data_IF_563403116834
#
_entry.id   IF_563403116834
#
_cell.length_a   1.000
_cell.length_b   1.000
_cell.length_c   1.000
_cell.angle_alpha   90.00
_cell.angle_beta   90.00
_cell.angle_gamma   90.00
#
_symmetry.space_group_name_H-M   'P 1'
#
loop_
_entity.id
_entity.type
_entity.pdbx_description
1 polymer ?
#
# COMPACT_ATOMS: atom_id res chain seq x y z
N UNK A 1 17.73 -17.47 -9.96
CA UNK A 1 16.49 -17.82 -8.83
C UNK A 1 16.29 -15.94 -8.48
N UNK A 2 14.98 -15.66 -9.02
CA UNK A 2 14.17 -14.61 -8.27
C UNK A 2 14.84 -13.12 -9.16
N UNK A 3 14.51 -12.73 -10.62
CA UNK A 3 15.02 -11.24 -10.77
C UNK A 3 13.49 -10.88 -11.53
N UNK A 4 11.96 -11.44 -10.97
CA UNK A 4 10.73 -10.94 -11.64
C UNK A 4 10.68 -9.80 -10.90
N UNK A 5 11.42 -9.08 -9.86
CA UNK A 5 11.02 -8.16 -9.32
C UNK A 5 11.34 -6.58 -9.77
N UNK A 6 12.01 -6.80 -11.27
CA UNK A 6 11.81 -5.96 -12.14
C UNK A 6 10.73 -4.92 -12.34
N UNK A 7 11.20 -3.68 -11.74
CA UNK A 7 10.51 -2.52 -12.15
C UNK A 7 9.03 -2.05 -13.21
N UNK A 8 8.28 -1.64 -12.59
CA UNK A 8 7.50 -0.63 -13.47
C UNK A 8 6.47 0.22 -13.05
N UNK A 9 6.80 1.58 -12.60
CA UNK A 9 5.25 2.72 -12.19
C UNK A 9 4.91 3.06 -10.95
N UNK A 10 5.19 3.34 -10.11
CA UNK A 10 4.19 4.17 -8.80
C UNK A 10 4.20 3.43 -7.49
N UNK A 11 5.20 2.67 -7.31
CA UNK A 11 5.24 1.75 -6.20
C UNK A 11 3.99 0.55 -5.33
N UNK A 12 2.88 0.24 -6.64
CA UNK A 12 2.44 -0.65 -6.97
C UNK A 12 2.58 -2.36 -6.74
N UNK A 13 2.75 -3.37 -5.79
CA UNK A 13 3.00 -4.77 -6.03
C UNK A 13 2.57 -5.32 -7.45
N UNK A 14 3.67 -5.56 -8.44
CA UNK A 14 3.13 -6.28 -9.62
C UNK A 14 3.49 -7.73 -9.44
N UNK A 15 2.85 -8.67 -10.95
CA UNK A 15 2.77 -9.61 -10.99
C UNK A 15 3.86 -10.19 -12.18
N UNK A 16 4.76 -11.08 -12.12
CA UNK A 16 5.64 -11.22 -13.60
C UNK A 16 5.65 -10.81 -15.13
N UNK A 17 4.50 -10.71 -15.14
CA UNK A 17 3.10 -10.34 -16.43
C UNK A 17 3.24 -8.58 -16.22
N UNK A 18 4.03 -8.00 -15.30
CA UNK A 18 3.59 -6.72 -15.35
C UNK A 18 2.78 -6.41 -15.07
N UNK A 19 1.47 -6.92 -14.88
CA UNK A 19 0.29 -5.95 -14.30
C UNK A 19 0.39 -5.90 -12.57
N UNK A 20 -0.22 -4.66 -12.25
CA UNK A 20 -0.38 -4.70 -10.72
C UNK A 20 -1.63 -5.65 -10.35
N UNK A 21 -1.43 -6.09 -9.11
CA UNK A 21 -2.31 -7.10 -8.53
C UNK A 21 -3.58 -7.43 -8.78
N UNK A 22 -3.73 -6.00 -8.32
CA UNK A 22 -5.59 -5.59 -8.64
C UNK A 22 -6.17 -4.93 -9.69
N UNK A 23 -4.92 -4.27 -10.46
CA UNK A 23 -5.51 -4.44 -11.67
C UNK A 23 -6.15 -5.15 -12.68
N UNK A 24 -6.23 -6.37 -12.79
CA UNK A 24 -6.22 -7.53 -13.64
C UNK A 24 -8.16 -8.23 -12.80
N UNK A 25 -7.98 -7.72 -11.51
CA UNK A 25 -9.43 -8.23 -11.29
C UNK A 25 -10.75 -6.66 -10.92
N UNK A 26 -10.48 -5.78 -10.96
CA UNK A 26 -11.02 -5.14 -11.43
C UNK A 26 -11.59 -5.33 -12.74
N UNK A 27 -12.17 -5.91 -13.14
CA UNK A 27 -12.85 -5.79 -14.63
C UNK A 27 -13.33 -4.19 -14.97
N UNK A 28 -12.56 -4.24 -16.18
CA UNK A 28 -13.46 -3.25 -16.92
C UNK A 28 -12.99 -1.43 -16.49
N UNK A 29 -12.57 -0.61 -16.66
CA UNK A 29 -12.86 0.78 -17.67
C UNK A 29 -13.67 1.55 -16.70
N UNK A 30 -13.96 1.43 -15.61
CA UNK A 30 -15.32 2.54 -14.93
C UNK A 30 -14.67 2.75 -14.06
N UNK A 31 -13.84 3.99 -13.46
CA UNK A 31 -13.65 4.37 -12.53
C UNK A 31 -14.64 4.48 -10.86
N UNK A 32 -15.54 3.95 -11.49
CA UNK A 32 -17.47 4.32 -10.74
C UNK A 32 -17.57 3.06 -9.71
N UNK A 33 -17.02 1.49 -10.58
CA UNK A 33 -17.50 0.62 -9.77
C UNK A 33 -16.41 -0.13 -8.73
N UNK A 34 -15.22 0.86 -8.78
CA UNK A 34 -14.46 0.00 -7.03
C UNK A 34 -15.20 0.23 -6.10
N UNK A 35 -15.15 -0.90 -4.97
CA UNK A 35 -15.54 -1.02 -3.50
C UNK A 35 -14.37 -0.66 -2.94
N UNK A 36 -14.92 -0.43 -1.27
CA UNK A 36 -14.10 0.34 -0.34
C UNK A 36 -13.38 -0.67 -0.22
N UNK A 37 -13.28 -1.53 0.13
CA UNK A 37 -11.99 -3.22 0.35
C UNK A 37 -11.20 -3.05 -0.66
N UNK A 38 -11.61 -2.76 -1.67
CA UNK A 38 -10.53 -2.82 -3.12
C UNK A 38 -9.63 -2.05 -2.90
N UNK A 39 -10.09 -0.69 -2.80
CA UNK A 39 -9.57 0.63 -2.50
C UNK A 39 -8.32 0.49 -1.48
N UNK A 40 -8.99 -0.01 -0.18
CA UNK A 40 -7.84 -0.12 1.07
C UNK A 40 -6.42 -1.20 0.64
N UNK A 41 -7.17 -1.98 -0.05
CA UNK A 41 -6.28 -3.18 -0.23
C UNK A 41 -5.43 -2.58 -1.54
N UNK A 42 -5.57 -1.63 -2.16
CA UNK A 42 -4.89 -1.30 -3.23
C UNK A 42 -4.18 -0.19 -2.64
N UNK A 43 -4.42 0.50 -1.53
CA UNK A 43 -3.35 1.62 -0.43
C UNK A 43 -2.62 0.62 0.43
N UNK A 44 -2.96 -0.66 0.79
CA UNK A 44 -2.09 -1.45 1.88
C UNK A 44 -1.06 -1.85 1.09
N UNK A 45 -1.32 -2.02 -0.31
CA UNK A 45 -0.03 -2.82 -1.28
C UNK A 45 0.44 -2.02 -2.17
N UNK A 46 0.35 -0.24 -1.90
CA UNK A 46 1.57 0.42 -2.28
C UNK A 46 2.51 1.26 -1.11
N UNK A 47 3.66 1.01 -1.22
CA UNK A 47 4.95 1.67 -0.63
C UNK A 47 4.41 3.43 -0.24
N UNK A 48 4.27 4.04 -1.11
CA UNK A 48 4.16 5.35 -0.95
C UNK A 48 2.92 5.26 0.06
N UNK A 49 1.95 4.72 0.73
CA UNK A 49 0.76 5.07 1.00
C UNK A 49 0.89 4.74 2.64
N UNK A 50 2.02 3.83 3.20
CA UNK A 50 2.46 3.36 4.25
C UNK A 50 1.61 4.56 5.14
N UNK A 51 2.30 5.87 5.40
CA UNK A 51 1.96 6.52 6.51
C UNK A 51 0.61 7.47 6.75
N UNK A 52 0.05 6.72 5.52
CA UNK A 52 -1.44 6.90 5.69
C UNK A 52 -2.20 5.61 6.59
N UNK A 53 -1.64 4.69 5.49
CA UNK A 53 -2.49 2.77 6.14
C UNK A 53 -1.44 2.15 5.78
N UNK A 54 -1.38 1.16 6.89
CA UNK A 54 -0.37 0.17 6.84
C UNK A 54 -1.21 -1.20 7.62
N UNK A 55 -0.42 -2.51 7.25
CA UNK A 55 -0.91 -3.72 8.03
C UNK A 55 -0.33 -3.33 9.20
N UNK A 56 -1.07 -4.44 10.22
CA UNK A 56 -0.52 -4.42 11.93
C UNK A 56 -0.25 -6.47 11.36
N UNK A 57 0.60 -6.63 11.94
CA UNK A 57 0.87 -8.58 11.89
C UNK A 57 0.83 -9.24 10.71
N UNK A 58 0.68 -10.54 10.91
CA UNK A 58 0.39 -11.32 10.36
C UNK A 58 -0.91 -11.58 9.42
N UNK A 59 -2.19 -11.61 10.44
CA UNK A 59 -3.40 -11.63 10.25
C UNK A 59 -4.53 -10.84 9.73
N UNK A 60 -3.90 -9.96 8.65
CA UNK A 60 -4.50 -9.03 8.14
C UNK A 60 -5.28 -7.90 8.84
N UNK A 61 -4.72 -8.00 9.89
CA UNK A 61 -5.20 -6.56 10.65
C UNK A 61 -4.49 -5.35 9.64
N UNK A 62 -5.18 -4.42 9.45
CA UNK A 62 -4.35 -2.99 9.27
C UNK A 62 -4.93 -1.98 10.05
N UNK A 63 -4.20 -0.80 10.02
CA UNK A 63 -4.61 0.31 11.11
C UNK A 63 -4.71 1.75 9.56
N UNK A 64 -5.52 2.34 10.08
CA UNK A 64 -5.96 4.05 9.19
C UNK A 64 -4.73 5.01 10.03
N UNK A 65 -4.12 4.90 9.77
CA UNK A 65 -2.67 5.64 10.46
C UNK A 65 -3.07 7.41 10.37
N UNK A 66 -3.84 7.86 8.93
CA UNK A 66 -4.18 8.88 8.80
C UNK A 66 -6.05 8.81 8.51
N UNK A 67 -6.50 8.39 9.01
CA UNK A 67 -8.20 7.97 8.66
C UNK A 67 -8.90 9.34 7.56
N UNK A 68 -9.01 10.65 7.88
CA UNK A 68 -9.08 11.83 7.17
C UNK A 68 -8.67 11.74 6.24
N UNK A 69 -6.84 11.29 5.96
CA UNK A 69 -6.16 11.07 4.37
C UNK A 69 -6.91 10.06 3.31
N UNK A 70 -6.81 8.59 3.95
CA UNK A 70 -7.61 7.52 3.40
C UNK A 70 -9.37 7.93 3.27
N UNK A 71 -9.84 8.64 3.92
CA UNK A 71 -11.23 9.03 3.18
C UNK A 71 -11.12 10.06 1.90
N UNK A 72 -9.95 10.83 2.17
CA UNK A 72 -9.55 12.31 0.95
C UNK A 72 -9.64 11.40 -0.47
N UNK A 73 -8.49 10.66 -0.16
CA UNK A 73 -8.35 9.73 -1.19
C UNK A 73 -9.06 8.95 -1.64
N UNK A 74 -10.29 8.13 -0.89
CA UNK A 74 -11.54 7.56 -1.35
C UNK A 74 -12.53 8.56 -1.99
N UNK A 75 -12.70 9.97 -1.88
CA UNK A 75 -13.09 10.75 -2.25
C UNK A 75 -12.62 11.33 -3.43
N UNK A 76 -11.49 11.32 -3.54
CA UNK A 76 -11.20 11.53 -4.97
C UNK A 76 -11.07 10.40 -5.70
N UNK A 77 -10.70 8.96 -5.59
CA UNK A 77 -11.09 7.62 -6.27
C UNK A 77 -12.35 7.92 -6.71
N UNK A 78 -13.44 7.83 -6.09
CA UNK A 78 -15.31 8.13 -7.02
C UNK A 78 -15.23 9.56 -6.94
N UNK A 79 -14.86 10.66 -6.76
CA UNK A 79 -15.41 11.84 -7.47
C UNK A 79 -16.32 12.44 -6.51
N UNK A 80 -16.18 11.71 -4.99
CA UNK A 80 -17.13 12.24 -3.77
C UNK A 80 -16.25 13.33 -2.80
N UNK A 81 -16.00 15.03 -3.73
CA UNK A 81 -15.50 15.59 -2.46
C UNK A 81 -15.58 15.71 -1.52
N UNK A 82 -16.99 15.87 -0.59
CA UNK A 82 -17.89 15.60 0.82
C UNK A 82 -17.14 14.40 1.52
N UNK A 83 -16.79 13.69 1.09
CA UNK A 83 -16.53 12.21 1.81
C UNK A 83 -15.19 12.45 2.74
N UNK A 84 -15.65 11.63 4.01
CA UNK A 84 -14.84 12.03 5.23
C UNK A 84 -14.67 10.76 5.97
N UNK A 85 -13.86 10.83 6.80
CA UNK A 85 -13.90 9.53 8.08
C UNK A 85 -15.23 9.09 8.54
N UNK A 86 -15.78 9.79 9.16
CA UNK A 86 -17.50 9.14 9.66
C UNK A 86 -17.94 8.41 8.21
N UNK A 87 -18.39 9.04 7.02
CA UNK A 87 -19.09 8.60 5.91
C UNK A 87 -18.27 7.15 5.45
N UNK A 88 -16.96 7.19 5.42
CA UNK A 88 -16.19 6.15 5.47
C UNK A 88 -16.40 4.75 6.17
N UNK A 89 -16.38 5.26 7.55
CA UNK A 89 -16.58 4.32 8.83
C UNK A 89 -17.92 3.43 8.83
N UNK A 90 -18.81 4.61 8.62
CA UNK A 90 -20.58 3.82 8.03
C UNK A 90 -20.47 2.59 7.15
N UNK A 91 -19.32 3.35 5.75
CA UNK A 91 -19.32 2.42 4.97
C UNK A 91 -18.83 1.01 5.10
N UNK A 92 -17.86 1.15 6.22
CA UNK A 92 -16.80 0.28 6.44
C UNK A 92 -17.96 -0.80 7.56
N UNK A 93 -18.30 -0.34 8.42
CA UNK A 93 -20.02 -0.96 9.22
C UNK A 93 -20.45 -2.06 8.21
N UNK A 94 -20.47 -1.86 7.08
CA UNK A 94 -21.35 -2.79 6.39
C UNK A 94 -21.13 -4.15 6.04
N UNK A 95 -19.91 -3.86 5.97
CA UNK A 95 -18.47 -5.22 5.92
C UNK A 95 -18.94 -6.19 6.85
N UNK A 96 -19.55 -5.27 8.32
CA UNK A 96 -19.00 -6.88 9.33
C UNK A 96 -19.95 -8.13 9.70
N UNK A 97 -20.89 -8.11 8.87
CA UNK A 97 -21.89 -8.92 8.93
C UNK A 97 -20.98 -10.28 7.32
N UNK A 98 -20.88 -9.06 6.32
CA UNK A 98 -20.19 -9.84 5.28
C UNK A 98 -18.80 -10.81 4.84
N UNK A 99 -18.33 -11.01 5.71
CA UNK A 99 -16.85 -11.81 5.89
C UNK A 99 -15.66 -10.66 5.11
N UNK A 100 -15.99 -10.01 4.96
CA UNK A 100 -14.96 -9.03 4.25
C UNK A 100 -13.83 -7.98 5.09
N UNK A 101 -14.48 -7.31 5.47
CA UNK A 101 -13.95 -6.78 6.83
C UNK A 101 -14.23 -6.70 8.09
N UNK A 102 -13.55 -7.03 9.49
CA UNK A 102 -14.38 -6.63 10.15
C UNK A 102 -13.91 -5.73 11.51
N UNK A 103 -14.08 -5.07 12.66
CA UNK A 103 -13.75 -4.27 13.56
C UNK A 103 -13.08 -4.89 14.27
N UNK A 104 -11.68 -4.68 15.13
CA UNK A 104 -10.97 -5.19 16.11
C UNK A 104 -11.34 -3.77 17.00
N UNK A 105 -12.22 -4.79 18.07
CA UNK A 105 -12.55 -3.91 19.12
C UNK A 105 -11.25 -3.30 20.15
N UNK A 106 -11.42 -2.21 20.94
CA UNK A 106 -10.36 -1.70 21.87
C UNK A 106 -9.25 -1.44 20.81
N UNK A 107 -8.99 -1.19 20.04
CA UNK A 107 -8.37 -0.63 19.09
C UNK A 107 -8.85 0.32 18.15
N UNK A 108 -8.27 1.72 18.44
CA UNK A 108 -8.74 2.50 17.37
C UNK A 108 -8.13 2.92 16.18
N UNK A 109 -9.24 3.22 15.13
CA UNK A 109 -8.54 3.29 13.37
C UNK A 109 -8.20 1.69 12.97
N UNK A 110 -8.48 0.41 13.88
CA UNK A 110 -8.00 -0.82 13.39
C UNK A 110 -9.06 -1.53 13.09
N UNK A 111 -8.50 -2.27 11.93
CA UNK A 111 -9.67 -3.08 11.23
C UNK A 111 -9.18 -4.68 10.83
N UNK A 112 -9.75 -5.44 10.34
CA UNK A 112 -9.04 -6.98 9.99
C UNK A 112 -9.87 -7.18 8.29
N UNK A 113 -9.10 -7.85 7.69
CA UNK A 113 -9.36 -8.43 6.68
C UNK A 113 -9.99 -9.63 7.37
N UNK A 114 -10.86 -10.50 6.87
CA UNK A 114 -11.53 -11.64 7.52
C UNK A 114 -11.61 -13.08 6.16
N UNK A 115 -11.31 -11.87 4.89
CA UNK A 115 -12.14 -12.87 3.70
C UNK A 115 -10.71 -13.91 3.64
N UNK A 116 -10.47 -14.72 3.10
CA UNK A 116 -9.06 -15.83 2.37
C UNK A 116 -8.51 -14.82 1.56
N UNK A 117 -7.96 -14.14 1.50
CA UNK A 117 -7.15 -12.83 1.04
C UNK A 117 -6.20 -14.31 -0.13
N UNK A 118 -5.84 -15.26 0.42
CA UNK A 118 -4.72 -16.40 -0.41
C UNK A 118 -5.81 -17.24 -1.35
N UNK A 119 -6.67 -17.10 -1.07
CA UNK A 119 -7.81 -17.87 -2.21
C UNK A 119 -8.21 -17.07 -3.09
N UNK A 120 -8.23 -15.60 -2.39
CA UNK A 120 -8.86 -14.31 -3.30
C UNK A 120 -7.64 -13.90 -4.37
N UNK A 121 -6.69 -14.16 -4.32
CA UNK A 121 -5.75 -13.03 -4.86
C UNK A 121 -4.29 -13.97 -5.41
N UNK A 122 -4.52 -14.92 -4.59
CA UNK A 122 -3.01 -15.93 -4.10
C UNK A 122 -1.78 -15.48 -3.33
N UNK A 123 -2.23 -14.02 -2.90
CA UNK A 123 -1.33 -13.99 -1.26
C UNK A 123 -1.97 -13.43 -0.42
N UNK A 124 -1.44 -14.05 0.83
CA UNK A 124 -2.15 -14.07 2.00
C UNK A 124 -1.59 -12.34 2.64
N UNK A 125 -2.51 -12.03 3.57
CA UNK A 125 -2.19 -10.64 4.08
C UNK A 125 -0.42 -10.23 4.38
N UNK A 126 0.16 -11.52 5.06
CA UNK A 126 1.58 -11.70 5.66
C UNK A 126 2.88 -11.46 4.35
N UNK A 127 2.37 -12.18 3.29
CA UNK A 127 2.56 -12.18 2.20
C UNK A 127 3.15 -11.09 1.29
N UNK A 128 1.66 -10.32 1.71
CA UNK A 128 1.54 -8.85 1.09
C UNK A 128 2.39 -7.80 1.59
N UNK A 129 2.43 -7.49 2.99
CA UNK A 129 2.84 -7.04 3.73
C UNK A 129 4.33 -6.76 4.11
N UNK A 130 4.76 -8.00 3.70
CA UNK A 130 6.31 -8.36 3.29
C UNK A 130 6.71 -7.98 1.87
N UNK A 131 5.80 -8.07 0.94
CA UNK A 131 5.89 -7.14 -0.34
C UNK A 131 6.36 -5.97 -0.37
N UNK A 132 5.64 -4.90 0.55
CA UNK A 132 5.30 -3.77 0.50
C UNK A 132 6.49 -2.83 1.74
N UNK A 133 7.24 -4.04 2.33
CA UNK A 133 8.25 -3.61 2.95
C UNK A 133 9.11 -3.96 2.40
N UNK A 134 9.56 -4.85 1.47
CA UNK A 134 10.59 -4.99 0.93
C UNK A 134 11.11 -4.15 -0.26
N UNK A 135 9.70 -3.25 -0.96
CA UNK A 135 9.55 -2.46 -2.00
C UNK A 135 10.09 -1.33 -1.30
N UNK A 136 9.66 -0.48 -0.04
CA UNK A 136 10.14 0.69 0.70
C UNK A 136 11.72 0.50 0.63
N UNK A 137 11.81 -0.48 1.34
CA UNK A 137 13.78 -0.49 1.47
C UNK A 137 14.61 -0.48 0.61
N UNK A 138 13.80 -1.45 -0.67
CA UNK A 138 14.42 -1.03 -1.99
C UNK A 138 14.57 0.11 -2.23
N UNK A 139 13.21 1.25 -2.04
CA UNK A 139 13.78 2.37 -2.55
C UNK A 139 14.35 3.59 -1.48
N UNK A 140 14.80 2.87 -0.39
CA UNK A 140 15.10 3.79 0.51
C UNK A 140 16.86 3.41 0.03
N UNK A 141 17.54 2.29 -0.54
CA UNK A 141 18.46 2.07 -0.54
C UNK A 141 19.20 2.56 -1.47
N UNK A 142 18.13 2.21 -3.15
CA UNK A 142 18.41 2.61 -4.21
C UNK A 142 18.88 4.57 -4.20
N UNK A 143 18.24 5.14 -3.56
CA UNK A 143 18.67 6.84 -3.12
C UNK A 143 20.08 6.86 -2.41
N UNK A 144 20.42 6.10 -1.98
CA UNK A 144 22.25 5.91 -1.37
C UNK A 144 23.11 5.81 -2.41
N UNK A 145 22.52 4.59 -3.01
CA UNK A 145 23.38 4.37 -4.46
C UNK A 145 23.63 5.10 -5.44
N UNK A 146 22.91 6.64 -5.33
CA UNK A 146 22.79 7.74 -6.35
C UNK A 146 24.13 8.04 -6.69
N UNK A 147 25.08 8.03 -7.99
CA UNK A 147 25.96 8.26 -8.03
C UNK A 147 26.64 9.84 -8.21
N UNK A 148 25.26 10.74 -8.30
CA UNK A 148 25.15 12.48 -7.50
C UNK A 148 25.35 12.57 -6.58
N UNK A 149 25.28 11.91 -5.06
CA UNK A 149 26.16 12.36 -4.29
C UNK A 149 27.52 12.77 -3.75
N UNK A 150 28.16 11.02 -4.54
CA UNK A 150 29.36 11.66 -4.13
C UNK A 150 30.27 12.12 -4.71
N UNK A 151 29.38 13.64 -5.65
CA UNK A 151 30.72 14.77 -5.79
C UNK A 151 30.10 15.59 -4.83
N UNK A 152 29.68 15.79 -3.48
CA UNK A 152 29.41 17.16 -2.85
C UNK A 152 30.08 16.81 -2.03
N UNK A 153 30.86 15.75 -1.69
CA UNK A 153 31.25 15.41 0.05
C UNK A 153 32.51 15.68 -0.76
N UNK A 154 33.48 15.13 -1.70
CA UNK A 154 34.70 14.43 -1.89
C UNK A 154 35.59 15.81 -2.44
N UNK A 155 35.73 16.78 -2.07
CA UNK A 155 36.68 18.26 -1.95
C UNK A 155 37.08 18.90 -1.16
N UNK A 156 38.16 18.48 0.00
CA UNK A 156 39.16 18.45 1.20
C UNK A 156 39.88 17.30 1.83
N UNK A 157 41.24 17.41 1.63
CA UNK A 157 41.84 16.85 1.66
C UNK A 157 42.50 16.02 1.02
N UNK A 158 44.21 16.07 1.05
CA UNK A 158 45.19 16.31 1.46
C UNK A 158 46.15 16.22 0.05
N UNK A 159 46.98 17.64 -0.15
CA UNK A 159 48.07 17.22 -0.87
C UNK A 159 49.10 16.97 0.64
N UNK A 160 50.21 16.37 0.32
CA UNK A 160 51.24 15.34 1.15
C UNK A 160 51.95 15.30 -0.58
N UNK A 161 52.52 16.28 -0.30
CA UNK A 161 53.61 15.77 -1.34
C UNK A 161 54.67 14.70 -1.06
N UNK A 162 55.40 13.97 -2.14
CA UNK A 162 56.31 14.11 -2.21
C UNK A 162 56.97 14.63 -3.88
#
# INVERSE_FOLDING_TARGET
THEWYSASCNGVIVEPNGVPLMSMRSGSGTNGQVQLWQFLLDLLTDKNHREVIQWLGAEGEFKLMEPERVAQLWGQRKNKPSMNYEKLSRALRYYYDGDMIAKVHGKRFVYKFVCDLKKLLGYSAFELNRLVIEAQMKAQNALLDDPLQHSIFGNRKMNCEL
#
